data_IF_704922897262
#
_entry.id   IF_704922897262
#
_cell.length_a   1.000
_cell.length_b   1.000
_cell.length_c   1.000
_cell.angle_alpha   90.00
_cell.angle_beta   90.00
_cell.angle_gamma   90.00
#
_symmetry.space_group_name_H-M   'P 1'
#
loop_
_entity.id
_entity.type
_entity.pdbx_description
1 polymer ?
#
# COMPACT_ATOMS: atom_id res chain seq x y z
N UNK A 1 5.36 8.04 -16.41
CA UNK A 1 5.75 7.57 -15.63
C UNK A 1 6.44 6.34 -15.63
N UNK A 2 7.77 6.37 -15.22
CA UNK A 2 8.59 5.26 -15.95
C UNK A 2 9.00 4.76 -14.69
N UNK A 3 8.76 3.37 -14.59
CA UNK A 3 9.47 2.60 -13.26
C UNK A 3 10.01 1.77 -13.60
N UNK A 4 11.47 1.78 -12.73
CA UNK A 4 12.26 0.80 -12.65
C UNK A 4 11.97 -0.72 -12.23
N UNK A 5 12.60 -1.91 -13.06
CA UNK A 5 12.32 -2.95 -12.72
C UNK A 5 12.27 -3.39 -11.42
N UNK A 6 13.19 -3.08 -10.53
CA UNK A 6 12.93 -3.29 -9.25
C UNK A 6 12.09 -2.32 -8.37
N UNK A 7 11.00 -1.72 -9.18
CA UNK A 7 10.00 -0.93 -7.83
C UNK A 7 10.25 0.38 -7.44
N UNK A 8 11.17 0.58 -7.65
CA UNK A 8 11.27 2.19 -7.30
C UNK A 8 10.84 3.28 -8.54
N UNK A 9 10.22 4.19 -8.11
CA UNK A 9 10.04 5.30 -8.88
C UNK A 9 11.47 5.88 -9.24
N UNK A 10 11.37 6.41 -10.53
CA UNK A 10 13.32 6.84 -11.53
C UNK A 10 13.03 8.11 -10.04
N UNK A 11 14.49 8.76 -9.85
CA UNK A 11 14.14 10.01 -8.85
C UNK A 11 15.42 10.22 -9.01
N UNK A 12 16.74 10.63 -10.00
CA UNK A 12 17.37 11.24 -9.95
C UNK A 12 18.57 11.11 -8.78
N UNK A 13 19.51 11.30 -9.33
CA UNK A 13 21.23 10.89 -8.38
C UNK A 13 21.10 11.55 -6.82
N UNK A 14 20.25 12.42 -6.30
CA UNK A 14 20.53 13.91 -5.45
C UNK A 14 19.49 13.93 -4.41
N UNK A 15 18.65 13.06 -4.30
CA UNK A 15 17.78 13.23 -3.04
C UNK A 15 17.25 12.28 -2.16
N UNK A 16 18.05 12.80 -0.86
CA UNK A 16 17.13 11.88 -0.27
C UNK A 16 15.75 11.94 1.03
N UNK A 17 15.06 11.63 0.34
CA UNK A 17 13.71 11.89 0.35
C UNK A 17 12.67 10.45 0.40
N UNK A 18 12.68 9.80 1.50
CA UNK A 18 11.05 8.97 1.40
C UNK A 18 9.94 9.98 0.96
N UNK A 19 9.82 9.59 -0.56
CA UNK A 19 9.47 10.41 -1.02
C UNK A 19 7.90 10.44 -1.57
N UNK A 20 6.64 10.92 -1.37
CA UNK A 20 5.38 10.69 -1.11
C UNK A 20 4.52 9.90 -1.78
N UNK A 21 5.33 9.16 -2.65
CA UNK A 21 5.09 8.64 -3.57
C UNK A 21 5.17 6.32 -2.86
N UNK A 22 6.43 6.84 -2.18
CA UNK A 22 6.61 5.03 -1.74
C UNK A 22 5.50 5.10 -0.21
N UNK A 23 5.53 6.44 0.49
CA UNK A 23 4.69 6.73 1.59
C UNK A 23 3.50 6.80 1.12
N UNK A 24 2.98 6.99 0.18
CA UNK A 24 1.39 6.80 -0.64
C UNK A 24 1.40 4.86 -1.02
N UNK A 25 2.00 4.49 -1.39
CA UNK A 25 1.97 3.41 -2.02
C UNK A 25 1.90 2.45 -0.61
N UNK A 26 2.51 2.65 0.05
CA UNK A 26 2.39 1.69 1.67
C UNK A 26 1.57 2.20 2.43
N UNK A 27 1.13 3.46 2.48
CA UNK A 27 -0.05 3.66 2.64
C UNK A 27 -1.47 3.41 2.23
N UNK A 28 -1.83 2.79 0.89
CA UNK A 28 -2.71 2.61 0.02
C UNK A 28 -2.60 1.46 0.53
N UNK A 29 -1.49 -0.08 0.70
CA UNK A 29 -1.76 -1.09 0.94
C UNK A 29 -1.73 -1.20 2.43
N UNK A 30 -1.59 -0.66 2.88
CA UNK A 30 -1.76 -0.57 4.58
C UNK A 30 -3.62 -0.58 4.92
N UNK A 31 -4.52 0.70 3.68
CA UNK A 31 -5.41 0.94 4.00
C UNK A 31 -6.19 -0.43 3.36
N UNK A 32 -6.10 -1.10 2.28
CA UNK A 32 -6.17 -2.11 1.83
C UNK A 32 -6.34 -3.54 2.82
N UNK A 33 -5.50 -3.80 3.10
CA UNK A 33 -5.34 -4.46 4.38
C UNK A 33 -6.12 -4.38 5.79
N UNK A 34 -6.09 -3.00 6.36
CA UNK A 34 -6.27 -2.97 7.89
C UNK A 34 -8.18 -2.10 7.87
N UNK A 35 -8.13 -1.41 6.87
CA UNK A 35 -9.66 -0.71 6.14
C UNK A 35 -9.52 0.70 6.67
N UNK A 36 -10.42 1.37 6.77
CA UNK A 36 -10.69 2.66 6.85
C UNK A 36 -11.82 3.12 7.36
N UNK A 37 -12.63 4.16 7.58
CA UNK A 37 -13.99 4.59 8.43
C UNK A 37 -14.97 4.30 6.96
N UNK A 38 -15.74 3.09 7.92
CA UNK A 38 -16.90 2.73 6.89
C UNK A 38 -16.30 1.23 5.93
N UNK A 39 -15.31 1.21 6.08
CA UNK A 39 -14.74 -0.29 5.96
C UNK A 39 -15.46 -1.37 6.28
N UNK A 40 -15.59 -2.79 5.53
CA UNK A 40 -16.59 -3.79 6.35
C UNK A 40 -15.47 -4.65 5.79
N UNK A 41 -15.48 -5.88 6.62
CA UNK A 41 -14.50 -7.41 6.43
C UNK A 41 -13.34 -7.18 6.93
N UNK A 42 -12.43 -8.72 6.50
CA UNK A 42 -10.97 -8.47 6.75
C UNK A 42 -11.18 -8.01 5.29
N UNK A 43 -9.51 -7.31 5.46
CA UNK A 43 -8.74 -7.16 4.30
C UNK A 43 -9.48 -6.42 2.91
N UNK A 44 -10.03 -5.26 3.66
CA UNK A 44 -11.03 -4.72 3.03
C UNK A 44 -11.01 -4.36 1.35
N UNK A 45 -9.76 -3.63 1.02
CA UNK A 45 -9.26 -3.74 -0.45
C UNK A 45 -8.96 -4.80 -1.63
N UNK A 46 -8.90 -5.43 -1.21
CA UNK A 46 -8.29 -7.07 -1.72
C UNK A 46 -9.53 -7.56 -1.89
N UNK A 47 -9.68 -8.72 -3.40
CA UNK A 47 -10.77 -9.37 -4.24
C UNK A 47 -11.02 -10.59 -3.07
N UNK A 48 -12.28 -10.85 -3.10
CA UNK A 48 -12.85 -11.66 -2.24
C UNK A 48 -13.16 -13.34 -3.48
N UNK A 49 -12.20 -13.23 -4.13
CA UNK A 49 -12.71 -14.40 -5.38
C UNK A 49 -11.42 -15.56 -5.17
N UNK A 50 -11.21 -15.24 -4.25
CA UNK A 50 -10.26 -16.59 -3.47
C UNK A 50 -8.54 -16.15 -3.99
N UNK A 51 -8.23 -15.27 -5.06
CA UNK A 51 -7.07 -14.85 -5.75
C UNK A 51 -6.13 -14.55 -5.23
N UNK A 52 -6.67 -13.81 -3.83
CA UNK A 52 -5.37 -13.79 -2.97
C UNK A 52 -5.66 -14.48 -1.65
N UNK A 53 -4.49 -14.39 -0.83
CA UNK A 53 -4.15 -15.12 0.42
C UNK A 53 -3.19 -14.08 1.54
N UNK A 54 -4.17 -13.15 2.09
CA UNK A 54 -3.53 -11.72 2.33
C UNK A 54 -3.83 -12.41 4.08
N UNK A 55 -2.02 -11.54 4.81
CA UNK A 55 -2.02 -12.05 5.56
C UNK A 55 -0.89 -10.77 6.39
N UNK A 56 -1.93 -9.68 7.23
CA UNK A 56 -0.49 -8.75 8.07
C UNK A 56 -0.76 -8.79 9.55
N UNK A 57 0.34 -8.01 10.00
CA UNK A 57 -0.11 -7.95 11.34
C UNK A 57 -0.08 -6.25 12.10
N UNK A 58 -0.28 -6.08 13.32
CA UNK A 58 0.04 -4.37 13.65
C UNK A 58 -0.54 -3.22 12.73
N UNK A 59 -1.18 -3.60 11.91
CA UNK A 59 -1.94 -2.49 11.24
C UNK A 59 -3.02 -1.77 12.03
N UNK A 60 -3.63 -0.41 12.18
CA UNK A 60 -4.78 -0.24 12.70
C UNK A 60 -5.45 0.38 11.16
N UNK A 61 -6.81 0.49 11.19
CA UNK A 61 -7.47 0.74 10.31
C UNK A 61 -7.05 2.58 10.51
N UNK A 62 -7.45 2.96 9.08
CA UNK A 62 -7.39 4.72 8.68
C UNK A 62 -8.37 5.60 9.08
N UNK A 63 -8.52 6.72 9.41
CA UNK A 63 -10.04 7.60 9.75
C UNK A 63 -10.48 7.95 8.71
#
# INVERSE_FOLDING_TARGET
NTYLVNGHNYQDGRLRLYLPGNGGLLTAVAMMCAGWDGSEGDAPGFPKDGTWNVKWEGLQPMP
#
